data_IF_560506430873
#
_entry.id   IF_560506430873
#
_cell.length_a   1.000
_cell.length_b   1.000
_cell.length_c   1.000
_cell.angle_alpha   90.00
_cell.angle_beta   90.00
_cell.angle_gamma   90.00
#
_symmetry.space_group_name_H-M   'P 1'
#
loop_
_entity.id
_entity.type
_entity.pdbx_description
1 polymer ?
#
# COMPACT_ATOMS: atom_id res chain seq x y z
N UNK A 1 1.91 -4.11 21.18
CA UNK A 1 3.03 -4.05 20.25
C UNK A 1 2.63 -5.16 19.47
N UNK A 2 1.83 -5.26 18.11
CA UNK A 2 1.71 -6.59 17.61
C UNK A 2 2.61 -7.34 17.08
N UNK A 3 2.69 -8.50 16.97
CA UNK A 3 4.26 -8.98 16.69
C UNK A 3 3.77 -9.04 14.76
N UNK A 4 4.47 -9.10 13.84
CA UNK A 4 4.96 -9.01 12.69
C UNK A 4 4.68 -10.66 12.37
N UNK A 5 4.61 -11.23 13.65
CA UNK A 5 4.63 -12.99 12.94
C UNK A 5 2.89 -13.06 13.36
N UNK A 6 1.95 -12.66 14.15
CA UNK A 6 0.78 -12.88 14.38
C UNK A 6 -0.03 -12.02 13.04
N UNK A 7 0.09 -10.77 12.81
CA UNK A 7 -0.43 -10.30 11.63
C UNK A 7 -0.45 -11.16 10.15
N UNK A 8 0.69 -11.56 10.02
CA UNK A 8 1.09 -12.52 8.92
C UNK A 8 0.21 -13.75 8.98
N UNK A 9 0.28 -14.14 10.11
CA UNK A 9 -1.00 -15.15 10.33
C UNK A 9 -2.48 -14.95 10.21
N UNK A 10 -3.40 -13.69 10.66
CA UNK A 10 -4.35 -13.18 10.23
C UNK A 10 -4.40 -13.23 9.19
N UNK A 11 -3.28 -12.79 8.47
CA UNK A 11 -3.73 -12.25 7.12
C UNK A 11 -3.70 -13.81 6.02
N UNK A 12 -2.80 -14.60 6.81
CA UNK A 12 -3.03 -16.10 6.00
C UNK A 12 -4.14 -16.31 6.20
N UNK A 13 -4.96 -16.54 7.64
CA UNK A 13 -6.27 -16.83 7.57
C UNK A 13 -7.07 -16.09 6.95
N UNK A 14 -7.50 -15.20 6.59
CA UNK A 14 -8.10 -14.27 5.69
C UNK A 14 -7.88 -14.80 4.12
N UNK A 15 -7.17 -15.58 3.49
CA UNK A 15 -7.22 -15.89 2.16
C UNK A 15 -8.07 -17.25 2.07
N UNK A 16 -8.17 -17.49 0.56
CA UNK A 16 -9.14 -18.49 0.03
C UNK A 16 -8.20 -19.59 -0.02
N UNK A 17 -8.54 -20.92 0.43
CA UNK A 17 -8.04 -22.30 0.41
C UNK A 17 -7.75 -22.49 -0.98
N UNK A 18 -8.14 -21.81 -2.16
CA UNK A 18 -7.23 -22.03 -3.91
C UNK A 18 -6.34 -20.83 -3.98
N UNK A 19 -5.91 -19.73 -3.10
CA UNK A 19 -5.07 -18.51 -3.52
C UNK A 19 -3.99 -19.15 -3.60
N UNK A 20 -2.94 -17.93 -3.93
CA UNK A 20 -1.57 -18.49 -4.81
C UNK A 20 -0.82 -17.90 -4.23
N UNK A 21 0.38 -17.73 -4.63
CA UNK A 21 1.15 -16.35 -4.36
C UNK A 21 1.51 -15.15 -4.67
N UNK A 22 0.71 -15.20 -5.43
CA UNK A 22 0.37 -13.84 -6.43
C UNK A 22 -0.46 -13.24 -5.61
N UNK A 23 -1.76 -13.73 -4.99
CA UNK A 23 -3.21 -13.45 -4.18
C UNK A 23 -2.31 -13.11 -2.73
N UNK A 24 -1.30 -14.22 -2.06
CA UNK A 24 -0.48 -13.75 -1.10
C UNK A 24 0.45 -12.48 -1.13
N UNK A 25 0.96 -12.25 -2.18
CA UNK A 25 1.56 -10.72 -2.48
C UNK A 25 0.55 -9.47 -2.74
N UNK A 26 -0.45 -9.36 -3.40
CA UNK A 26 -1.53 -8.59 -3.75
C UNK A 26 -1.71 -7.92 -2.03
N UNK A 27 -2.14 -9.24 -0.85
CA UNK A 27 -2.53 -8.72 -0.32
C UNK A 27 -1.39 -7.82 0.70
N UNK A 28 -0.42 -8.58 1.06
CA UNK A 28 0.85 -7.86 1.84
C UNK A 28 0.68 -6.49 1.10
N UNK A 29 1.18 -6.36 -0.36
CA UNK A 29 0.94 -5.11 -0.82
C UNK A 29 0.26 -3.98 -0.72
N UNK A 30 -1.18 -4.15 -0.49
CA UNK A 30 -2.07 -3.63 -0.10
C UNK A 30 -2.31 -3.16 1.24
N UNK A 31 -1.71 -4.41 2.57
CA UNK A 31 -1.56 -3.50 3.44
C UNK A 31 -0.44 -2.93 3.87
N UNK A 32 0.74 -2.82 3.23
CA UNK A 32 1.61 -2.18 3.22
C UNK A 32 1.55 -0.36 2.49
N UNK A 33 0.53 -0.48 1.58
CA UNK A 33 0.50 0.98 1.11
C UNK A 33 -0.69 1.62 2.17
N UNK A 34 -1.79 0.82 2.55
CA UNK A 34 -2.35 1.47 3.15
C UNK A 34 -1.52 1.88 4.75
N UNK A 35 -1.03 1.09 5.46
CA UNK A 35 0.19 1.93 6.51
C UNK A 35 1.33 2.84 6.00
N UNK A 36 1.77 2.67 4.97
CA UNK A 36 2.11 3.95 4.32
C UNK A 36 1.42 5.19 4.66
N UNK A 37 0.18 5.19 3.94
CA UNK A 37 -0.45 6.27 3.76
C UNK A 37 -1.19 6.83 4.96
N UNK A 38 -1.26 5.67 5.99
CA UNK A 38 -1.55 6.68 7.24
C UNK A 38 -0.61 7.08 8.36
N UNK A 39 0.97 6.44 8.05
CA UNK A 39 1.86 7.20 8.39
C UNK A 39 2.12 8.49 7.82
N UNK A 40 1.78 8.29 6.83
CA UNK A 40 2.05 9.83 5.95
C UNK A 40 0.94 11.11 6.14
N UNK A 41 -0.38 10.77 6.60
CA UNK A 41 -1.05 11.77 7.21
C UNK A 41 -1.15 11.92 8.59
N UNK A 42 -0.42 10.84 9.08
CA UNK A 42 0.23 11.18 10.97
C UNK A 42 1.46 12.28 10.86
N UNK A 43 2.01 12.29 9.71
CA UNK A 43 3.57 12.91 9.51
C UNK A 43 3.19 14.28 8.41
N UNK A 44 1.83 14.15 9.10
CA UNK A 44 1.53 15.29 8.09
C UNK A 44 1.91 16.24 6.40
N UNK A 45 2.51 14.51 5.71
CA UNK A 45 2.68 14.29 4.51
C UNK A 45 2.29 13.83 3.18
N UNK A 46 0.82 14.85 3.45
CA UNK A 46 -0.35 14.84 2.51
C UNK A 46 0.04 15.87 1.31
N UNK A 47 -0.63 15.44 0.11
CA UNK A 47 -0.30 16.78 -0.79
C UNK A 47 -1.92 17.32 -1.37
N UNK A 48 -1.93 18.06 -1.62
CA UNK A 48 -3.32 18.97 -2.25
C UNK A 48 -4.03 18.29 -3.62
N UNK A 49 -5.32 18.36 -4.21
CA UNK A 49 -5.65 17.89 -5.18
C UNK A 49 -4.60 18.25 -5.89
N UNK A 50 -3.93 19.64 -6.27
CA UNK A 50 -3.63 20.30 -7.48
C UNK A 50 -2.46 19.11 -7.71
N UNK A 51 -1.31 19.26 -6.13
CA UNK A 51 -0.25 18.56 -6.19
C UNK A 51 -0.16 17.45 -6.51
N UNK A 52 -1.14 16.32 -5.69
CA UNK A 52 -1.28 15.36 -6.77
C UNK A 52 -1.53 14.72 -8.27
N UNK A 53 -2.49 15.51 -8.62
CA UNK A 53 -2.84 15.93 -9.96
C UNK A 53 -1.34 16.20 -11.11
N UNK A 54 -0.40 17.02 -10.50
CA UNK A 54 0.94 17.54 -10.95
C UNK A 54 1.85 15.98 -10.71
N UNK A 55 1.54 15.74 -9.86
CA UNK A 55 2.41 14.60 -9.92
C UNK A 55 2.12 13.08 -10.25
N UNK A 56 0.79 13.50 -10.23
CA UNK A 56 0.68 12.12 -10.92
C UNK A 56 0.40 12.14 -12.77
N UNK A 57 0.58 13.06 -12.79
CA UNK A 57 0.39 13.36 -14.58
C UNK A 57 1.44 13.69 -15.04
N UNK A 58 2.56 14.56 -14.38
CA UNK A 58 3.91 15.33 -14.54
C UNK A 58 4.72 14.31 -14.89
N UNK A 59 4.76 12.81 -14.92
CA UNK A 59 5.76 11.93 -15.03
C UNK A 59 6.07 11.55 -16.84
N UNK A 60 4.90 11.89 -17.61
CA UNK A 60 4.47 11.85 -19.13
C UNK A 60 5.26 12.73 -19.91
N UNK A 61 5.90 13.60 -19.50
CA UNK A 61 6.49 14.49 -20.20
C UNK A 61 8.48 14.54 -20.32
N UNK A 62 9.15 13.42 -20.13
CA UNK A 62 10.64 13.03 -20.22
C UNK A 62 10.58 11.83 -21.20
N UNK A 63 10.24 11.71 -22.20
CA UNK A 63 10.59 11.08 -23.79
C UNK A 63 10.71 12.26 -24.73
N UNK A 64 12.20 12.84 -24.40
CA UNK A 64 13.19 13.39 -25.58
C UNK A 64 14.02 12.49 -25.59
#
# INVERSE_FOLDING_TARGET
MVLMKEEAKKLIDTLPDDADWEDLMYEIYVREKIEKGLKAIKENQVLNEDEAKKRLLGHDNSMD
#
